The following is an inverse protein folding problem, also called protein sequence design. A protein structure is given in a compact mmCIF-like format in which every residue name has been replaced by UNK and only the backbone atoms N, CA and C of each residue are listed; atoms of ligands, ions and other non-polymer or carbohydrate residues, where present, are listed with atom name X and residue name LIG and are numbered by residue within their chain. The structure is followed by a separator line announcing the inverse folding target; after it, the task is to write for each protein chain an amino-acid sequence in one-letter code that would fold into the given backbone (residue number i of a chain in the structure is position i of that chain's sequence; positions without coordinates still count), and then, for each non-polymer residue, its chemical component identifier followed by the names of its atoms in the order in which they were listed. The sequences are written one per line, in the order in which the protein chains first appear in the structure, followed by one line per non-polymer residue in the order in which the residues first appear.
data_IF_194421583917
#
_entry.id   IF_194421583917
#
_cell.length_a   1.000
_cell.length_b   1.000
_cell.length_c   1.000
_cell.angle_alpha   90.00
_cell.angle_beta   90.00
_cell.angle_gamma   90.00
#
_symmetry.space_group_name_H-M   'P 1'
#
loop_
_entity.id
_entity.type
_entity.pdbx_description
1 polymer ?
#
# COMPACT_ATOMS: atom_id res chain seq x y z
N UNK A 1 -13.67 27.03 -15.79
CA UNK A 1 -13.47 26.40 -15.71
C UNK A 1 -13.10 25.57 -15.72
N UNK A 2 -13.19 25.43 -15.00
CA UNK A 2 -12.51 24.43 -15.13
C UNK A 2 -12.70 23.71 -14.40
N UNK A 3 -13.08 23.48 -15.05
CA UNK A 3 -13.46 22.78 -14.01
C UNK A 3 -13.29 21.79 -13.91
N UNK A 4 -13.49 21.88 -14.37
CA UNK A 4 -13.23 20.71 -14.40
C UNK A 4 -12.39 20.36 -13.34
N UNK A 5 -12.49 20.74 -12.92
CA UNK A 5 -11.33 20.11 -12.24
C UNK A 5 -11.84 20.24 -10.55
N UNK A 6 -13.05 20.72 -10.35
CA UNK A 6 -14.40 20.33 -9.19
C UNK A 6 -14.66 18.78 -9.66
N UNK A 7 -14.53 18.08 -10.44
CA UNK A 7 -15.05 16.62 -10.89
C UNK A 7 -14.33 15.91 -10.47
N UNK A 8 -12.78 16.42 -10.53
CA UNK A 8 -11.74 15.42 -10.14
C UNK A 8 -11.17 15.77 -8.64
N UNK A 9 -11.81 16.38 -8.12
CA UNK A 9 -11.42 16.28 -6.79
C UNK A 9 -11.77 15.66 -5.77
N UNK A 10 -10.71 14.78 -5.12
CA UNK A 10 -11.39 14.04 -4.44
C UNK A 10 -10.99 14.55 -2.79
N UNK A 11 -12.12 13.69 -1.96
CA UNK A 11 -12.50 14.12 -0.45
C UNK A 11 -12.11 13.69 0.29
N UNK A 12 -11.61 13.16 1.81
CA UNK A 12 -11.83 12.66 2.32
C UNK A 12 -10.49 11.68 1.90
N UNK A 13 -9.22 11.77 1.12
CA UNK A 13 -8.17 10.66 1.36
C UNK A 13 -7.56 11.07 1.91
N UNK A 14 -6.94 9.80 2.37
CA UNK A 14 -6.53 9.33 3.66
C UNK A 14 -5.07 9.60 3.44
N UNK A 15 -4.04 10.35 4.39
CA UNK A 15 -3.00 10.48 4.36
C UNK A 15 -1.99 9.24 4.89
N UNK A 16 -1.51 8.52 3.66
CA UNK A 16 -0.33 7.52 3.95
C UNK A 16 0.65 8.03 4.98
N UNK A 17 1.15 6.56 5.89
CA UNK A 17 1.39 6.42 7.16
C UNK A 17 2.84 6.77 6.37
N UNK A 18 3.67 7.17 7.02
CA UNK A 18 5.27 6.83 6.96
C UNK A 18 5.30 5.17 5.94
N UNK A 19 4.98 4.35 6.67
CA UNK A 19 6.03 3.10 6.63
C UNK A 19 4.81 2.33 6.19
N UNK A 20 3.83 2.66 5.68
CA UNK A 20 2.41 2.32 5.08
C UNK A 20 2.97 1.38 3.69
N UNK A 21 2.46 0.39 3.22
CA UNK A 21 2.67 -0.40 1.98
C UNK A 21 1.73 0.22 1.18
N UNK A 22 1.94 0.23 -0.20
CA UNK A 22 1.01 0.92 -1.04
C UNK A 22 -0.39 0.29 -1.05
N UNK A 23 -0.29 -1.12 -0.88
CA UNK A 23 -1.88 -1.74 -0.94
C UNK A 23 -2.64 -2.09 0.11
N UNK A 24 -2.34 -1.05 1.45
CA UNK A 24 -2.74 -0.84 2.66
C UNK A 24 -3.44 0.83 2.23
N UNK A 25 -2.30 1.52 1.93
CA UNK A 25 -2.96 2.92 1.20
C UNK A 25 -4.15 2.72 0.45
N UNK A 26 -4.21 2.11 -0.78
CA UNK A 26 -5.14 1.88 -1.48
C UNK A 26 -6.49 1.07 -1.22
N UNK A 27 -6.43 0.49 0.11
CA UNK A 27 -7.61 -0.20 0.47
C UNK A 27 -8.03 0.75 1.14
N UNK A 28 -7.34 1.46 2.14
CA UNK A 28 -8.11 2.41 2.66
C UNK A 28 -8.69 3.11 1.61
N UNK A 29 -8.16 3.55 1.01
CA UNK A 29 -8.25 4.81 0.19
C UNK A 29 -9.76 4.34 -0.34
N UNK A 30 -10.21 3.20 -0.96
CA UNK A 30 -11.29 2.81 -1.39
C UNK A 30 -12.42 2.70 -0.89
N UNK A 31 -11.68 2.38 0.92
CA UNK A 31 -13.15 2.49 2.11
C UNK A 31 -13.44 3.89 2.28
N UNK A 32 -12.34 4.86 1.66
CA UNK A 32 -12.73 6.19 2.27
C UNK A 32 -13.97 6.70 1.47
N UNK A 33 -13.68 6.32 0.25
CA UNK A 33 -14.75 6.56 -0.73
C UNK A 33 -15.63 5.95 -0.93
N UNK A 34 -16.04 4.50 -0.27
CA UNK A 34 -16.95 3.87 -0.26
C UNK A 34 -17.23 3.14 -1.13
N UNK A 35 -16.43 2.88 -2.15
CA UNK A 35 -16.12 1.81 -3.18
C UNK A 35 -15.67 0.41 -2.86
N UNK A 36 -15.62 -0.41 -3.88
CA UNK A 36 -14.76 -1.29 -3.62
C UNK A 36 -13.47 -0.89 -4.65
N UNK A 37 -12.13 -2.19 -4.50
CA UNK A 37 -11.03 -1.49 -4.72
C UNK A 37 -10.73 -1.46 -6.37
N UNK A 38 -11.02 -2.69 -6.80
CA UNK A 38 -11.15 -1.90 -8.53
C UNK A 38 -11.69 -0.86 -8.57
N UNK A 39 -12.64 -0.60 -9.03
CA UNK A 39 -13.87 0.82 -8.80
C UNK A 39 -12.54 2.21 -8.85
N UNK A 40 -12.26 2.14 -7.17
CA UNK A 40 -11.35 2.91 -6.45
C UNK A 40 -10.02 3.24 -7.23
N UNK A 41 -9.33 2.12 -7.32
CA UNK A 41 -7.94 2.01 -8.32
C UNK A 41 -8.14 2.52 -9.52
N UNK A 42 -9.33 2.37 -10.55
CA UNK A 42 -9.25 2.41 -11.90
C UNK A 42 -9.41 3.87 -12.01
N UNK A 43 -10.27 4.70 -10.68
CA UNK A 43 -10.72 5.91 -11.12
C UNK A 43 -9.19 7.14 -10.69
N UNK A 44 -8.05 6.45 -9.92
CA UNK A 44 -6.90 7.06 -9.59
C UNK A 44 -5.89 6.79 -10.40
N UNK A 45 -6.05 5.61 -11.67
CA UNK A 45 -5.48 5.13 -12.29
C UNK A 45 -4.40 4.13 -11.85
N UNK A 46 -4.21 3.45 -10.21
CA UNK A 46 -3.64 2.76 -10.16
C UNK A 46 -3.90 1.18 -10.35
N UNK A 47 -3.06 0.14 -10.56
CA UNK A 47 -2.97 -0.99 -10.68
C UNK A 47 -3.67 -1.60 -9.66
N UNK A 48 -4.25 -2.89 -9.77
CA UNK A 48 -5.46 -3.32 -8.72
C UNK A 48 -5.69 -4.62 -9.32
N UNK A 49 -4.71 -5.28 -10.21
CA UNK A 49 -4.71 -6.41 -10.01
C UNK A 49 -3.27 -7.22 -9.67
N UNK A 50 -3.18 -8.19 -9.00
CA UNK A 50 -1.86 -9.26 -9.10
C UNK A 50 -1.74 -8.33 -7.34
N UNK A 51 -0.26 -8.38 -7.74
CA UNK A 51 0.43 -7.75 -6.08
C UNK A 51 0.56 -6.16 -6.27
N UNK A 52 -0.49 -5.25 -5.77
CA UNK A 52 -0.13 -3.76 -5.84
C UNK A 52 1.27 -3.61 -5.05
N UNK A 53 1.87 -4.32 -4.77
CA UNK A 53 3.45 -3.36 -3.82
C UNK A 53 4.41 -3.20 -5.21
N UNK A 54 4.05 -4.48 -5.60
CA UNK A 54 5.48 -4.50 -6.95
C UNK A 54 5.26 -3.89 -8.33
N UNK A 55 3.91 -3.21 -8.06
CA UNK A 55 3.63 -2.15 -9.53
C UNK A 55 3.75 -0.80 -9.10
N UNK A 56 3.21 -0.81 -8.15
CA UNK A 56 2.72 0.42 -8.02
C UNK A 56 4.15 1.11 -6.94
N UNK A 57 5.17 1.71 -8.18
CA UNK A 57 5.87 2.07 -7.65
C UNK A 57 6.76 2.90 -8.81
N UNK A 58 7.80 3.48 -8.59
CA UNK A 58 8.06 4.82 -9.89
C UNK A 58 7.13 5.75 -9.95
N UNK A 59 7.38 5.96 -11.49
CA UNK A 59 6.25 6.77 -11.99
C UNK A 59 5.00 6.11 -11.73
N UNK A 60 5.04 5.33 -11.82
CA UNK A 60 3.29 4.50 -11.60
C UNK A 60 2.95 5.15 -10.11
N UNK A 61 3.59 5.47 -8.94
CA UNK A 61 3.14 5.83 -7.88
C UNK A 61 2.91 7.43 -8.08
N UNK A 62 4.41 8.05 -8.47
CA UNK A 62 3.91 9.43 -8.69
C UNK A 62 2.63 9.59 -9.06
N UNK A 63 2.18 9.27 -10.46
CA UNK A 63 1.32 9.49 -11.29
C UNK A 63 -0.14 9.43 -10.11
N UNK A 64 -0.64 8.87 -9.22
CA UNK A 64 -1.43 8.27 -8.44
C UNK A 64 -1.46 9.41 -7.49
N UNK A 65 0.20 9.45 -6.92
CA UNK A 65 0.10 10.43 -5.42
C UNK A 65 -0.36 11.47 -6.77
N UNK A 66 -0.16 11.96 -7.50
CA UNK A 66 -0.80 13.28 -8.07
C UNK A 66 -1.93 13.70 -8.40
N UNK A 67 -2.50 12.55 -8.72
CA UNK A 67 -4.05 12.52 -9.12
C UNK A 67 -4.94 12.61 -7.79
N UNK A 68 -4.06 12.21 -6.61
CA UNK A 68 -4.99 12.17 -5.65
C UNK A 68 -4.73 13.62 -4.71
N UNK A 69 -3.69 14.14 -5.79
CA UNK A 69 -3.49 15.85 -4.61
C UNK A 69 -2.19 15.50 -3.38
N UNK A 70 -2.25 14.72 -3.00
CA UNK A 70 -1.17 13.76 -1.91
C UNK A 70 0.71 14.54 -1.96
N UNK A 71 0.71 14.65 -0.84
CA UNK A 71 2.66 15.76 -0.73
C UNK A 71 3.01 14.18 -2.00
N UNK A 72 4.51 14.88 -2.13
CA UNK A 72 5.43 14.61 -3.12
C UNK A 72 6.01 13.43 -2.46
N UNK A 73 5.95 13.61 -1.01
CA UNK A 73 6.85 12.73 -0.28
C UNK A 73 5.71 11.31 -0.28
N UNK A 74 4.25 11.22 0.32
CA UNK A 74 3.64 10.41 0.36
C UNK A 74 4.03 9.04 -0.24
N UNK A 75 4.30 7.86 0.45
CA UNK A 75 4.60 6.64 0.08
C UNK A 75 6.03 6.50 -0.31
N UNK A 76 6.90 7.74 0.19
CA UNK A 76 8.05 7.92 -0.43
C UNK A 76 9.33 6.57 0.34
N UNK A 77 9.17 6.01 1.52
CA UNK A 77 9.64 5.08 2.56
C UNK A 77 9.29 4.10 1.25
N UNK A 78 7.95 3.41 0.72
CA UNK A 78 7.89 2.32 0.46
C UNK A 78 8.75 2.28 -0.96
N UNK A 79 8.16 3.64 -1.60
CA UNK A 79 9.02 3.51 -3.15
C UNK A 79 10.41 2.98 -2.68
N UNK A 80 10.77 3.44 -2.05
CA UNK A 80 12.79 3.41 -2.15
C UNK A 80 12.63 2.44 -1.62
N UNK A 81 11.95 1.76 -0.76
CA UNK A 81 12.80 0.34 -0.20
C UNK A 81 12.30 -0.92 -1.42
N UNK A 82 11.19 -0.57 -1.73
CA UNK A 82 10.66 -1.58 -2.91
C UNK A 82 11.35 -1.22 -4.07
N UNK A 83 12.27 -0.01 -4.88
CA UNK A 83 13.28 0.15 -5.89
C UNK A 83 13.87 -0.33 -5.41
N UNK A 84 15.05 -0.37 -4.54
CA UNK A 84 15.95 -0.80 -4.08
C UNK A 84 15.64 -2.78 -3.83
N UNK A 85 15.22 -2.91 -3.50
CA UNK A 85 14.78 -4.33 -3.54
C UNK A 85 14.92 -4.58 -4.76
N UNK A 86 14.60 -3.94 -5.65
CA UNK A 86 14.27 -5.11 -7.27
C UNK A 86 15.90 -5.18 -7.60
N UNK A 87 16.71 -4.88 -6.95
CA UNK A 87 17.97 -4.61 -7.54
C UNK A 87 18.74 -5.96 -6.85
N UNK A 88 18.00 -6.65 -6.23
CA UNK A 88 18.55 -8.30 -5.57
C UNK A 88 18.26 -9.20 -5.99
N UNK A 89 18.85 -9.77 -7.18
CA UNK A 89 18.88 -11.18 -7.30
C UNK A 89 17.40 -12.13 -6.68
N UNK A 90 17.20 -12.19 -5.39
CA UNK A 90 16.45 -12.87 -4.45
C UNK A 90 15.12 -12.02 -3.84
N UNK A 91 14.70 -11.04 -5.05
CA UNK A 91 13.72 -9.88 -4.80
C UNK A 91 12.39 -10.51 -4.66
N UNK A 92 12.14 -11.26 -5.63
CA UNK A 92 11.11 -12.45 -5.40
C UNK A 92 10.64 -13.09 -4.46
N UNK A 93 12.05 -14.18 -3.38
CA UNK A 93 12.20 -14.42 -2.12
C UNK A 93 11.22 -13.74 -0.80
N UNK A 94 11.76 -12.34 -0.88
CA UNK A 94 12.09 -11.26 0.12
C UNK A 94 10.16 -11.09 0.30
N UNK A 95 9.64 -10.97 -0.53
CA UNK A 95 8.03 -10.61 -0.88
C UNK A 95 7.04 -11.96 -0.39
N UNK A 96 6.11 -11.69 0.44
CA UNK A 96 5.09 -12.58 0.67
C UNK A 96 4.06 -12.70 -0.26
N UNK A 97 4.25 -14.08 -1.27
CA UNK A 97 3.79 -14.03 -2.41
C UNK A 97 2.85 -15.31 -2.92
N UNK A 98 1.68 -15.76 -3.31
CA UNK A 98 1.37 -17.00 -3.26
C UNK A 98 1.89 -17.79 -4.37
N UNK A 99 1.48 -18.62 -4.54
CA UNK A 99 1.62 -19.34 -5.89
C UNK A 99 1.59 -19.13 -6.61
N UNK A 100 -0.33 -18.39 -7.01
CA UNK A 100 -0.95 -17.86 -8.08
C UNK A 100 -0.77 -16.13 -8.15
N UNK A 101 -0.08 -16.07 -7.41
CA UNK A 101 0.48 -14.41 -7.83
C UNK A 101 -0.29 -13.14 -6.46
N UNK A 102 -1.08 -14.29 -6.05
CA UNK A 102 -1.71 -13.41 -5.39
C UNK A 102 -1.12 -12.93 -4.01
N UNK A 103 -1.30 -11.58 -3.31
CA UNK A 103 -0.37 -11.33 -1.88
C UNK A 103 -0.77 -11.92 -0.93
N UNK A 104 0.54 -12.51 -0.19
CA UNK A 104 0.17 -13.29 1.52
C UNK A 104 0.59 -12.22 2.27
N UNK A 105 -0.40 -11.75 3.35
CA UNK A 105 -0.70 -10.67 4.03
C UNK A 105 -0.38 -11.17 5.41
N UNK A 106 0.70 -10.64 6.06
CA UNK A 106 0.57 -10.84 8.00
C UNK A 106 0.65 -10.15 8.28
N UNK A 107 -0.03 -10.03 9.66
CA UNK A 107 -0.49 -8.97 10.10
C UNK A 107 -0.55 -9.00 11.78
N UNK A 108 0.07 -8.70 12.81
CA UNK A 108 -0.27 -7.93 14.22
C UNK A 108 -1.28 -7.28 14.53
N UNK A 109 -2.14 -8.55 14.96
CA UNK A 109 -3.63 -8.09 15.11
C UNK A 109 -3.36 -7.40 16.45
N UNK A 110 -2.93 -7.40 16.99
CA UNK A 110 -2.78 -5.75 18.54
C UNK A 110 -1.77 -4.90 17.88
N UNK A 111 -0.90 -4.75 16.76
CA UNK A 111 -0.44 -3.87 16.68
C UNK A 111 -1.54 -2.89 15.57
N UNK A 112 -2.96 -3.93 14.93
CA UNK A 112 -3.58 -3.19 14.36
C UNK A 112 -4.64 -2.80 15.13
N UNK A 113 -5.02 -3.44 16.43
CA UNK A 113 -5.93 -2.44 17.18
C UNK A 113 -5.64 -1.77 17.66
N UNK A 114 -4.08 -1.13 18.55
CA UNK A 114 -3.62 -0.54 19.02
C UNK A 114 -3.79 1.13 18.19
N UNK A 115 -3.82 0.38 16.69
CA UNK A 115 -3.67 2.31 15.96
C UNK A 115 -5.06 2.83 16.05
N UNK A 116 -5.24 3.86 16.23
CA UNK A 116 -6.05 4.77 15.70
C UNK A 116 -6.31 4.57 14.18
N UNK A 117 -5.50 4.69 13.15
CA UNK A 117 -6.18 4.56 12.09
C UNK A 117 -5.34 3.28 11.77
N UNK A 118 -5.90 2.19 11.51
CA UNK A 118 -5.19 0.96 11.40
C UNK A 118 -4.60 0.80 9.99
N UNK A 119 -3.57 0.12 9.76
CA UNK A 119 -2.60 0.08 8.61
C UNK A 119 -1.63 -1.02 8.22
N UNK A 120 -1.31 -1.31 7.43
CA UNK A 120 -0.14 -2.00 6.85
C UNK A 120 0.98 -1.77 6.95
N UNK A 121 2.21 -1.76 7.51
CA UNK A 121 3.21 -1.15 7.31
C UNK A 121 3.79 -2.27 6.27
N UNK A 122 5.48 -1.59 5.23
CA UNK A 122 5.44 -1.81 4.25
C UNK A 122 6.07 -3.68 4.71
N UNK A 123 6.71 -3.54 5.91
CA UNK A 123 7.90 -4.84 6.35
C UNK A 123 7.13 -5.31 6.80
N UNK A 124 5.56 -5.86 7.00
CA UNK A 124 5.01 -6.62 7.17
C UNK A 124 4.64 -7.55 5.55
N UNK A 125 5.02 -7.14 4.78
CA UNK A 125 5.24 -7.91 3.43
C UNK A 125 6.73 -9.00 3.04
N UNK A 126 7.40 -8.31 3.82
CA UNK A 126 9.21 -9.38 3.71
C UNK A 126 8.57 -10.80 4.67
N UNK A 127 9.02 -11.78 3.88
CA UNK A 127 8.88 -13.33 4.14
C UNK A 127 9.66 -13.14 5.58
N UNK A 128 10.71 -12.55 5.79
CA UNK A 128 11.66 -13.16 7.18
C UNK A 128 10.74 -12.40 8.36
N UNK A 129 9.93 -11.28 7.93
CA UNK A 129 9.21 -10.91 9.47
C UNK A 129 8.03 -11.60 9.60
N UNK A 130 8.46 -12.58 10.59
CA UNK A 130 7.65 -13.30 11.42
C UNK A 130 7.02 -13.37 12.44
N UNK A 131 7.56 -12.20 13.32
CA UNK A 131 7.37 -12.05 14.70
C UNK A 131 7.43 -10.68 15.08
N UNK A 132 6.32 -10.52 15.56
CA UNK A 132 6.17 -8.98 16.46
C UNK A 132 7.15 -8.49 17.30
N UNK A 133 7.94 -7.67 16.71
CA UNK A 133 8.78 -7.27 18.44
C UNK A 133 8.14 -6.29 19.81
N UNK A 134 7.18 -6.27 19.07
CA UNK A 134 6.18 -5.07 19.94
C UNK A 134 5.51 -5.75 20.78
N UNK A 135 5.22 -6.90 20.38
CA UNK A 135 4.02 -7.37 21.04
C UNK A 135 4.29 -9.22 21.18
N UNK A 136 5.60 -9.41 20.87
CA UNK A 136 6.00 -10.52 21.10
C UNK A 136 5.39 -12.07 21.07
N UNK A 137 4.61 -11.77 19.25
CA UNK A 137 4.07 -12.98 19.48
C UNK A 137 4.19 -12.93 17.70
N UNK A 138 3.55 -14.31 17.28
CA UNK A 138 3.75 -14.55 15.98
C UNK A 138 2.87 -14.09 15.01
N UNK A 139 3.18 -13.28 14.09
CA UNK A 139 2.40 -12.59 12.82
C UNK A 139 0.95 -13.88 12.44
N UNK A 140 0.06 -12.87 12.40
CA UNK A 140 -0.82 -14.04 11.47
C UNK A 140 -0.98 -13.81 10.01
N UNK A 141 -1.84 -14.84 9.39
CA UNK A 141 -1.42 -14.68 8.11
C UNK A 141 -2.96 -15.07 7.39
N UNK A 142 -3.64 -13.65 6.57
CA UNK A 142 -4.62 -13.39 6.02
C UNK A 142 -4.71 -14.31 4.49
#
# INVERSE_FOLDING_TARGET
MSPDSSETRLVNVPMPAIDEAASSWLTRFAMSQGADLKTAAQFIGAPHAGDVDLVMVGPVLRSVIRRCGLPDQALAWYDRIMLNLRELEYFGRLLLTTSAKKPLVRFCKHCLHEMRDPYFPVHWRFSPWQWCPIHDCLMEEA
#
